data_IF_564860849115
#
_entry.id   IF_564860849115
#
_cell.length_a   1.000
_cell.length_b   1.000
_cell.length_c   1.000
_cell.angle_alpha   90.00
_cell.angle_beta   90.00
_cell.angle_gamma   90.00
#
_symmetry.space_group_name_H-M   'P 1'
#
loop_
_entity.id
_entity.type
_entity.pdbx_description
1 polymer ?
#
# COMPACT_ATOMS: atom_id res chain seq x y z
N UNK A 1 -11.07 2.60 -9.65
CA UNK A 1 -11.53 3.68 -9.17
C UNK A 1 -12.97 3.87 -10.08
N UNK A 2 -13.89 3.88 -10.18
CA UNK A 2 -14.91 4.26 -10.61
C UNK A 2 -15.22 5.96 -11.10
N UNK A 3 -14.83 6.13 -12.28
CA UNK A 3 -15.40 7.10 -13.22
C UNK A 3 -16.03 8.28 -12.40
N UNK A 4 -15.66 9.37 -11.62
CA UNK A 4 -16.21 10.33 -10.87
C UNK A 4 -16.73 11.48 -12.26
N UNK A 5 -17.96 11.44 -12.27
CA UNK A 5 -19.22 12.24 -13.25
C UNK A 5 -18.97 13.44 -12.75
N UNK A 6 -19.27 14.36 -13.40
CA UNK A 6 -19.19 16.03 -13.20
C UNK A 6 -20.67 16.29 -13.12
N UNK A 7 -20.80 16.66 -12.08
CA UNK A 7 -22.54 17.10 -11.42
C UNK A 7 -23.30 18.11 -12.47
N UNK A 8 -22.82 18.94 -13.56
CA UNK A 8 -23.31 19.68 -14.15
C UNK A 8 -23.08 19.09 -15.60
N UNK A 9 -22.27 17.88 -16.23
CA UNK A 9 -22.39 17.71 -17.34
C UNK A 9 -22.78 16.33 -17.50
N UNK A 10 -22.70 15.33 -16.41
CA UNK A 10 -22.62 13.62 -16.53
C UNK A 10 -21.78 13.32 -17.28
N UNK A 11 -20.83 13.90 -17.75
CA UNK A 11 -19.50 13.41 -18.25
C UNK A 11 -18.21 12.59 -17.50
N UNK A 12 -17.59 11.76 -17.67
CA UNK A 12 -16.57 11.37 -16.83
C UNK A 12 -15.54 12.28 -17.12
N UNK A 13 -14.62 12.62 -15.78
CA UNK A 13 -13.52 13.59 -15.81
C UNK A 13 -12.36 12.50 -16.57
N UNK A 14 -12.04 13.24 -17.78
CA UNK A 14 -10.38 12.79 -18.40
C UNK A 14 -9.67 12.74 -17.20
N UNK A 15 -8.71 11.72 -17.32
CA UNK A 15 -7.73 11.78 -16.20
C UNK A 15 -6.60 12.47 -16.22
N UNK A 16 -5.93 13.47 -17.51
CA UNK A 16 -5.39 14.91 -17.52
C UNK A 16 -6.15 16.00 -16.61
N UNK A 17 -7.39 16.09 -16.72
CA UNK A 17 -8.05 17.20 -16.42
C UNK A 17 -7.87 17.22 -14.64
N UNK A 18 -8.05 15.75 -14.22
CA UNK A 18 -8.11 15.27 -12.63
C UNK A 18 -6.80 15.47 -12.17
N UNK A 19 -5.50 15.26 -12.88
CA UNK A 19 -4.36 15.36 -12.59
C UNK A 19 -4.24 16.48 -12.40
N UNK A 20 -4.29 17.45 -13.13
CA UNK A 20 -3.97 18.60 -13.18
C UNK A 20 -4.97 19.83 -12.04
N UNK A 21 -5.91 18.77 -11.91
CA UNK A 21 -6.43 19.42 -10.83
C UNK A 21 -6.37 19.69 -9.29
N UNK A 22 -5.69 18.36 -9.25
CA UNK A 22 -5.12 17.58 -8.00
C UNK A 22 -3.73 18.04 -8.08
N UNK A 23 -3.00 18.58 -8.59
CA UNK A 23 -1.49 19.19 -8.87
C UNK A 23 -0.42 18.23 -8.94
N UNK A 24 -1.23 17.22 -9.34
CA UNK A 24 -0.05 15.62 -9.31
C UNK A 24 0.50 15.03 -10.79
N UNK A 25 2.08 15.34 -10.74
CA UNK A 25 2.23 14.93 -12.00
C UNK A 25 1.33 13.40 -12.55
N UNK A 26 1.64 13.54 -14.33
CA UNK A 26 1.14 11.80 -15.10
C UNK A 26 1.85 11.17 -14.14
N UNK A 27 3.37 11.22 -14.34
CA UNK A 27 4.18 10.17 -13.93
C UNK A 27 3.81 9.53 -12.67
N UNK A 28 3.71 10.18 -11.43
CA UNK A 28 2.89 9.53 -10.30
C UNK A 28 1.89 8.88 -10.71
N UNK A 29 1.04 9.20 -11.13
CA UNK A 29 -0.40 8.23 -11.27
C UNK A 29 0.02 7.19 -12.41
N UNK A 30 0.86 7.31 -13.09
CA UNK A 30 1.22 5.29 -13.79
C UNK A 30 2.14 4.67 -12.93
N UNK A 31 2.96 5.58 -12.16
CA UNK A 31 4.39 4.90 -11.29
C UNK A 31 3.39 4.02 -9.97
N UNK A 32 2.62 4.65 -9.47
CA UNK A 32 1.32 4.11 -8.57
C UNK A 32 0.67 2.54 -8.81
N UNK A 33 0.08 3.16 -10.04
CA UNK A 33 -0.72 2.40 -11.04
C UNK A 33 0.48 1.06 -10.95
N UNK A 34 1.58 1.24 -11.61
CA UNK A 34 2.44 0.01 -12.06
C UNK A 34 2.83 -0.46 -10.68
N UNK A 35 2.80 -0.21 -9.47
CA UNK A 35 3.01 -0.70 -7.94
C UNK A 35 1.88 -1.70 -7.69
N UNK A 36 1.10 -1.03 -7.90
CA UNK A 36 -0.74 -1.78 -7.57
C UNK A 36 -0.47 -2.81 -8.40
N UNK A 37 -0.12 -3.29 -9.47
CA UNK A 37 -0.14 -4.18 -10.50
C UNK A 37 1.03 -4.89 -10.02
N UNK A 38 1.83 -4.49 -9.52
CA UNK A 38 3.41 -5.59 -9.55
C UNK A 38 3.05 -6.38 -8.17
N UNK A 39 3.17 -7.21 -8.42
CA UNK A 39 3.04 -8.82 -6.76
C UNK A 39 4.01 -8.06 -6.04
N UNK A 40 3.36 -7.71 -4.87
CA UNK A 40 3.75 -7.34 -3.49
C UNK A 40 4.71 -8.29 -3.31
N UNK A 41 5.86 -8.33 -2.67
CA UNK A 41 6.94 -8.85 -2.09
C UNK A 41 6.10 -8.78 -0.81
N UNK A 42 5.73 -10.12 0.15
CA UNK A 42 5.86 -9.78 1.06
C UNK A 42 7.10 -9.11 1.93
N UNK A 43 6.95 -8.23 2.68
CA UNK A 43 8.32 -7.18 3.15
C UNK A 43 8.40 -8.10 4.53
N UNK A 44 9.54 -8.90 4.19
CA UNK A 44 10.22 -9.89 5.15
C UNK A 44 9.77 -8.80 6.34
N UNK A 45 9.34 -9.53 7.60
CA UNK A 45 8.69 -9.14 8.83
C UNK A 45 10.17 -9.25 9.24
N UNK A 46 10.69 -8.25 9.68
CA UNK A 46 11.92 -7.76 10.29
C UNK A 46 13.15 -8.78 9.90
N UNK A 47 14.25 -8.97 11.61
CA UNK A 47 14.95 -9.63 11.78
C UNK A 47 14.45 -11.02 12.35
N UNK A 48 14.51 -12.17 10.92
CA UNK A 48 14.10 -13.58 11.83
C UNK A 48 14.59 -14.03 12.83
N UNK A 49 13.77 -14.06 13.90
CA UNK A 49 14.43 -14.77 15.53
C UNK A 49 15.09 -15.67 15.37
N UNK A 50 16.20 -16.09 15.97
CA UNK A 50 16.56 -17.31 15.88
C UNK A 50 15.50 -18.44 17.05
N UNK A 51 14.51 -17.50 17.80
CA UNK A 51 14.41 -18.68 18.60
C UNK A 51 12.72 -19.94 18.50
N UNK A 52 13.60 -20.90 18.80
CA UNK A 52 12.48 -21.99 18.67
C UNK A 52 10.96 -21.49 19.86
N UNK A 53 9.71 -21.82 18.97
CA UNK A 53 8.50 -21.95 20.14
C UNK A 53 9.18 -22.26 21.45
N UNK A 54 9.50 -23.38 21.64
CA UNK A 54 10.21 -23.49 23.25
C UNK A 54 11.05 -22.75 23.91
N UNK A 55 12.18 -22.38 23.11
CA UNK A 55 13.16 -21.55 23.83
C UNK A 55 11.98 -20.06 23.73
N UNK A 56 11.39 -19.80 23.54
CA UNK A 56 10.57 -18.12 23.24
C UNK A 56 9.73 -18.65 25.10
N UNK A 57 9.17 -19.79 24.55
CA UNK A 57 8.37 -19.92 25.84
C UNK A 57 8.70 -20.24 27.10
N UNK A 58 10.38 -20.70 27.03
CA UNK A 58 10.84 -20.66 28.29
C UNK A 58 10.98 -19.22 28.64
N UNK A 59 11.74 -18.38 27.87
CA UNK A 59 12.15 -16.70 28.41
C UNK A 59 11.30 -16.40 28.38
N UNK A 60 10.16 -16.19 28.00
CA UNK A 60 8.73 -15.84 28.71
C UNK A 60 8.38 -15.77 30.13
N UNK A 61 8.44 -17.29 30.59
CA UNK A 61 8.51 -17.58 31.66
C UNK A 61 9.10 -17.01 32.79
N UNK A 62 10.42 -17.10 32.48
CA UNK A 62 12.09 -16.59 32.95
C UNK A 62 11.45 -15.34 33.53
N UNK A 63 11.02 -14.29 32.28
CA UNK A 63 10.70 -12.83 32.88
C UNK A 63 9.46 -12.28 33.16
N UNK A 64 8.54 -13.68 33.50
CA UNK A 64 7.66 -13.28 34.47
C UNK A 64 6.81 -13.31 35.87
N UNK A 65 8.70 -14.30 36.90
CA UNK A 65 8.42 -14.63 37.34
C UNK A 65 9.66 -13.53 38.43
#
# INVERSE_FOLDING_TARGET
MSPARSASTARVYGRDRLLKAWGLPRSTFYERRRQQVAPHLPAGRGPKTGYSDEQLLAEIRRTIQ
#
